data_IF_668013272213
#
_entry.id   IF_668013272213
#
_cell.length_a   1.000
_cell.length_b   1.000
_cell.length_c   1.000
_cell.angle_alpha   90.00
_cell.angle_beta   90.00
_cell.angle_gamma   90.00
#
_symmetry.space_group_name_H-M   'P 1'
#
loop_
_entity.id
_entity.type
_entity.pdbx_description
1 polymer ?
#
# COMPACT_ATOMS: atom_id res chain seq x y z
N UNK A 1 9.30 20.43 -10.26
CA UNK A 1 10.26 18.78 -10.60
C UNK A 1 10.99 18.83 -9.82
N UNK A 2 10.87 18.58 -8.76
CA UNK A 2 11.00 17.58 -7.39
C UNK A 2 11.90 16.01 -7.57
N UNK A 3 12.82 16.32 -8.57
CA UNK A 3 13.60 14.65 -8.63
C UNK A 3 13.41 14.13 -7.33
N UNK A 4 12.87 13.13 -6.97
CA UNK A 4 12.80 11.52 -6.84
C UNK A 4 14.17 10.77 -7.68
N UNK A 5 15.25 11.01 -7.41
CA UNK A 5 16.19 10.18 -8.32
C UNK A 5 15.87 8.91 -7.96
N UNK A 6 15.76 8.43 -8.99
CA UNK A 6 14.97 6.76 -8.97
C UNK A 6 16.08 5.50 -9.20
N UNK A 7 17.58 6.57 -8.82
CA UNK A 7 18.58 5.69 -9.43
C UNK A 7 19.33 5.18 -7.75
N UNK A 8 18.60 5.35 -6.59
CA UNK A 8 19.21 4.71 -5.15
C UNK A 8 17.96 4.93 -4.10
N UNK A 9 16.91 4.85 -4.14
CA UNK A 9 16.25 4.66 -3.61
C UNK A 9 16.66 2.50 -2.51
N UNK A 10 17.46 2.99 -1.81
CA UNK A 10 18.01 1.79 -1.33
C UNK A 10 16.93 1.20 0.08
N UNK A 11 16.05 0.41 -0.37
CA UNK A 11 14.55 0.18 0.56
C UNK A 11 15.66 -1.36 1.24
N UNK A 12 16.40 -1.06 2.41
CA UNK A 12 16.51 -2.29 2.92
C UNK A 12 15.57 -3.78 2.73
N UNK A 13 16.90 -4.56 2.36
CA UNK A 13 15.62 -6.24 1.50
C UNK A 13 14.41 -6.19 2.68
N UNK A 14 13.71 -6.46 2.19
CA UNK A 14 12.47 -7.16 3.03
C UNK A 14 11.84 -6.20 3.66
N UNK A 15 10.96 -5.05 3.73
CA UNK A 15 10.57 -4.20 4.11
C UNK A 15 9.05 -3.72 3.92
N UNK A 16 8.51 -3.28 4.05
CA UNK A 16 6.69 -2.83 3.73
C UNK A 16 6.97 -1.05 4.24
N UNK A 17 6.35 -0.92 3.49
CA UNK A 17 6.07 0.48 3.34
C UNK A 17 4.56 1.19 3.01
N UNK A 18 4.01 1.74 4.32
CA UNK A 18 2.59 2.07 4.64
C UNK A 18 2.97 4.24 4.45
N UNK A 19 2.23 4.64 3.16
CA UNK A 19 2.26 6.08 3.17
C UNK A 19 0.77 6.77 3.18
N UNK A 20 0.81 7.47 3.67
CA UNK A 20 -0.59 8.40 4.48
C UNK A 20 -0.80 9.24 3.14
N UNK A 21 -1.83 9.75 3.06
CA UNK A 21 -1.56 11.17 2.18
C UNK A 21 -1.39 11.54 0.63
N UNK A 22 -1.81 12.20 0.25
CA UNK A 22 -1.18 12.49 -1.24
C UNK A 22 -2.10 12.11 -1.95
N UNK A 23 -3.22 10.90 -2.05
CA UNK A 23 -3.72 10.22 -2.97
C UNK A 23 -5.36 11.10 -3.97
N UNK A 24 -5.73 12.05 -3.01
CA UNK A 24 -6.46 12.37 -3.51
C UNK A 24 -6.33 13.38 -5.37
N UNK A 25 -7.32 14.45 -5.58
CA UNK A 25 -7.12 15.03 -6.70
C UNK A 25 -7.05 16.60 -6.46
N UNK A 26 -6.62 16.99 -5.54
CA UNK A 26 -6.24 17.91 -5.37
C UNK A 26 -4.82 18.49 -5.96
N UNK A 27 -4.12 19.64 -6.00
CA UNK A 27 -3.22 19.88 -6.87
C UNK A 27 -1.69 19.44 -5.99
N UNK A 28 -1.98 19.63 -4.53
CA UNK A 28 -0.70 18.91 -3.83
C UNK A 28 -0.74 17.14 -3.58
N UNK A 29 -1.92 16.85 -4.31
CA UNK A 29 -1.63 15.49 -4.39
C UNK A 29 -0.94 14.51 -5.16
N UNK A 30 0.54 14.03 -4.35
CA UNK A 30 1.35 13.34 -5.50
C UNK A 30 1.78 12.22 -5.66
N UNK A 31 0.95 11.48 -4.65
CA UNK A 31 1.93 9.93 -3.46
C UNK A 31 1.69 8.95 -4.97
N UNK A 32 0.39 9.20 -5.71
CA UNK A 32 0.72 8.12 -6.72
C UNK A 32 1.49 8.48 -8.18
N UNK A 33 1.49 10.01 -8.52
CA UNK A 33 2.72 10.03 -9.69
C UNK A 33 3.73 9.42 -9.42
N UNK A 34 4.32 10.00 -7.85
CA UNK A 34 5.82 9.50 -7.27
C UNK A 34 6.08 8.35 -6.95
N UNK A 35 5.17 7.80 -6.59
CA UNK A 35 5.18 5.96 -6.16
C UNK A 35 4.98 4.93 -7.23
N UNK A 36 3.83 5.22 -7.97
CA UNK A 36 3.97 3.89 -9.15
C UNK A 36 4.81 3.81 -9.79
N UNK A 37 5.30 5.16 -10.37
CA UNK A 37 6.90 4.77 -11.42
C UNK A 37 7.94 3.71 -10.61
N UNK A 38 7.88 3.69 -9.07
CA UNK A 38 8.76 2.68 -8.67
C UNK A 38 8.21 1.27 -8.53
N UNK A 39 7.02 1.13 -8.88
CA UNK A 39 6.19 -0.56 -8.45
C UNK A 39 6.88 -1.01 -9.93
N UNK A 40 7.48 -2.17 -9.45
CA UNK A 40 7.39 -3.71 -10.80
C UNK A 40 6.56 -4.09 -11.02
N UNK A 41 5.36 -4.19 -10.10
CA UNK A 41 4.26 -4.84 -9.54
C UNK A 41 3.39 -4.28 -9.22
N UNK A 42 2.16 -3.86 -9.85
CA UNK A 42 1.33 -3.59 -9.45
C UNK A 42 0.29 -4.65 -8.38
N UNK A 43 -0.51 -4.45 -7.47
CA UNK A 43 -1.20 -5.53 -6.45
C UNK A 43 -2.37 -4.88 -6.28
N UNK A 44 -2.97 -4.91 -7.38
CA UNK A 44 -4.67 -4.49 -7.83
C UNK A 44 -5.56 -4.98 -7.02
N UNK A 45 -5.49 -5.89 -6.56
CA UNK A 45 -6.08 -6.87 -5.15
C UNK A 45 -6.11 -5.98 -4.03
N UNK A 46 -5.39 -5.29 -3.82
CA UNK A 46 -5.63 -4.05 -2.85
C UNK A 46 -6.58 -2.89 -2.98
N UNK A 47 -6.27 -2.45 -4.00
CA UNK A 47 -7.21 -1.12 -4.57
C UNK A 47 -8.92 -1.43 -4.67
N UNK A 48 -8.79 -2.80 -5.03
CA UNK A 48 -9.93 -3.65 -5.04
C UNK A 48 -10.32 -3.55 -3.91
N UNK A 49 -9.77 -4.46 -2.89
CA UNK A 49 -10.32 -4.78 -1.25
C UNK A 49 -10.37 -3.40 -0.34
N UNK A 50 -9.51 -2.58 -0.58
CA UNK A 50 -9.96 -0.99 -0.15
C UNK A 50 -11.15 -0.17 -0.18
N UNK A 51 -11.09 -0.30 -2.00
CA UNK A 51 -12.32 0.88 -2.45
C UNK A 51 -13.78 -0.31 -1.41
N UNK A 52 -13.82 -1.44 -1.88
CA UNK A 52 -14.91 -2.47 -1.42
C UNK A 52 -15.01 -2.38 0.10
N UNK A 53 -14.46 -2.26 0.78
CA UNK A 53 -14.21 -1.75 2.34
C UNK A 53 -14.55 -0.09 2.42
N UNK A 54 -14.04 0.75 2.16
CA UNK A 54 -14.52 2.30 1.80
C UNK A 54 -15.56 2.97 1.48
N UNK A 55 -16.24 1.66 0.41
CA UNK A 55 -17.51 1.62 -0.13
C UNK A 55 -18.61 1.99 1.38
N UNK A 56 -18.42 0.54 2.20
CA UNK A 56 -19.19 0.36 3.10
C UNK A 56 -19.14 1.91 3.86
N UNK A 57 -17.80 2.05 4.66
CA UNK A 57 -17.58 3.20 4.83
C UNK A 57 -18.18 4.94 4.91
N UNK A 58 -17.81 5.10 3.91
CA UNK A 58 -18.02 6.83 3.10
C UNK A 58 -18.74 6.52 2.09
N UNK A 59 -19.51 5.57 1.46
CA UNK A 59 -20.07 5.64 0.48
C UNK A 59 -19.42 5.82 -0.98
N UNK A 60 -19.97 6.65 -2.02
CA UNK A 60 -19.54 6.65 -2.99
C UNK A 60 -18.71 7.88 -3.16
N UNK A 61 -18.15 8.38 -2.07
CA UNK A 61 -16.80 9.00 -1.76
C UNK A 61 -15.18 8.33 -1.67
N UNK A 62 -15.70 7.12 -1.73
CA UNK A 62 -14.17 5.91 -2.02
C UNK A 62 -13.76 6.38 -3.53
N UNK A 63 -14.53 6.98 -4.30
CA UNK A 63 -14.06 7.13 -5.74
C UNK A 63 -13.31 8.44 -5.74
N UNK A 64 -13.20 9.07 -5.08
CA UNK A 64 -12.12 10.44 -4.81
C UNK A 64 -10.59 9.90 -3.98
N UNK A 65 -10.71 8.93 -4.17
CA UNK A 65 -9.08 8.06 -3.10
C UNK A 65 -8.76 7.31 -4.43
N UNK A 66 -7.75 7.49 -4.83
CA UNK A 66 -6.74 6.49 -5.39
C UNK A 66 -5.72 5.79 -4.68
N UNK A 67 -5.97 5.07 -3.34
CA UNK A 67 -5.33 4.22 -2.85
C UNK A 67 -4.78 3.09 -3.69
N UNK A 68 -3.02 2.70 -3.48
CA UNK A 68 -3.29 1.39 -4.31
C UNK A 68 -1.69 0.69 -3.50
N UNK A 69 -1.61 -0.65 -4.06
CA UNK A 69 -0.24 -0.83 -3.52
C UNK A 69 0.65 -1.48 -4.39
N UNK A 70 1.88 -1.93 -4.24
CA UNK A 70 2.67 -2.81 -5.24
C UNK A 70 4.14 -3.05 -5.02
N UNK A 71 4.63 -3.96 -5.48
CA UNK A 71 5.98 -4.71 -5.08
C UNK A 71 7.31 -3.74 -5.59
N UNK A 72 8.06 -2.82 -5.27
CA UNK A 72 9.25 -1.78 -5.81
C UNK A 72 10.41 -2.94 -5.34
N UNK A 73 11.27 -3.91 -6.01
CA UNK A 73 12.15 -4.54 -5.86
C UNK A 73 11.45 -5.41 -5.06
N UNK A 74 12.09 -5.86 -3.61
CA UNK A 74 11.86 -6.56 -3.01
C UNK A 74 10.94 -6.35 -1.39
N UNK A 75 10.72 -4.70 -1.60
CA UNK A 75 9.61 -3.95 -0.68
C UNK A 75 7.88 -3.91 -1.17
N UNK A 76 7.53 -4.02 -0.37
CA UNK A 76 5.76 -4.03 -0.24
C UNK A 76 5.54 -2.51 -0.26
N UNK A 77 5.19 -1.56 -1.48
CA UNK A 77 4.88 -0.25 -0.73
C UNK A 77 3.08 -0.32 -1.20
N UNK A 78 2.48 0.54 0.12
CA UNK A 78 1.25 0.92 0.34
C UNK A 78 0.97 2.12 0.14
N UNK A 79 0.04 2.65 -0.73
CA UNK A 79 -0.66 4.38 -0.64
C UNK A 79 -2.03 4.58 -0.23
N UNK A 80 -2.41 4.78 0.67
CA UNK A 80 -3.81 5.16 1.34
C UNK A 80 -4.08 6.37 1.34
N UNK A 81 -5.12 6.95 1.64
CA UNK A 81 -5.70 8.27 1.71
C UNK A 81 -5.23 8.50 3.16
N UNK A 82 -5.49 10.05 3.48
CA UNK A 82 -4.53 10.96 4.75
C UNK A 82 -5.74 10.55 5.77
N UNK A 83 -6.58 10.68 5.57
CA UNK A 83 -7.87 10.20 6.89
C UNK A 83 -7.73 9.26 7.42
N UNK A 84 -8.34 9.69 8.98
CA UNK A 84 -7.96 8.58 10.10
C UNK A 84 -8.79 7.44 9.44
N UNK A 85 -10.26 7.81 9.16
CA UNK A 85 -11.05 6.93 8.45
C UNK A 85 -10.77 5.72 7.57
N UNK A 86 -9.78 6.40 6.50
CA UNK A 86 -9.23 5.62 5.31
C UNK A 86 -8.18 4.72 5.72
N UNK A 87 -7.07 5.45 6.72
CA UNK A 87 -5.98 4.77 7.68
C UNK A 87 -6.75 3.36 8.07
N UNK A 88 -7.58 3.76 8.67
CA UNK A 88 -8.62 2.60 9.39
C UNK A 88 -9.49 1.30 8.47
N UNK A 89 -9.65 2.20 7.45
CA UNK A 89 -10.21 1.30 6.07
C UNK A 89 -9.11 0.35 5.65
N UNK A 90 -7.76 0.69 5.28
CA UNK A 90 -6.96 0.20 4.77
C UNK A 90 -6.44 -0.69 5.99
N UNK A 91 -6.21 -0.52 7.47
CA UNK A 91 -5.63 -1.48 8.24
C UNK A 91 -6.59 -2.37 8.42
N UNK A 92 -7.27 -2.24 9.42
CA UNK A 92 -8.72 -3.28 10.03
C UNK A 92 -9.35 -4.25 9.06
N UNK A 93 -8.85 -5.07 9.04
CA UNK A 93 -9.46 -6.63 7.95
C UNK A 93 -8.72 -6.72 6.77
N UNK A 94 -7.77 -5.95 6.70
CA UNK A 94 -6.49 -6.18 5.41
C UNK A 94 -5.41 -6.20 5.92
N UNK A 95 -4.68 -4.82 6.12
CA UNK A 95 -3.66 -4.66 6.26
C UNK A 95 -2.75 -5.32 7.40
N UNK A 96 -3.82 -5.58 8.55
CA UNK A 96 -3.51 -6.39 10.02
C UNK A 96 -3.22 -7.81 9.40
N UNK A 97 -4.26 -8.59 8.43
CA UNK A 97 -4.10 -9.51 8.24
C UNK A 97 -2.87 -10.25 7.15
N UNK A 98 -2.47 -9.21 6.14
CA UNK A 98 -1.77 -9.30 5.54
C UNK A 98 -0.32 -9.15 6.28
N UNK A 99 0.02 -8.70 6.99
CA UNK A 99 0.90 -8.61 8.33
C UNK A 99 0.94 -9.54 8.94
N UNK A 100 -0.13 -10.33 9.28
CA UNK A 100 -0.18 -11.32 10.32
C UNK A 100 0.32 -12.85 10.22
N UNK A 101 1.74 -12.88 10.27
CA UNK A 101 2.28 -14.47 9.74
C UNK A 101 1.48 -15.35 9.86
N UNK A 102 0.94 -15.80 10.77
CA UNK A 102 -0.17 -16.45 11.30
C UNK A 102 -1.77 -16.57 10.08
N UNK A 103 -1.64 -15.63 9.07
CA UNK A 103 -3.35 -15.60 8.73
C UNK A 103 -2.94 -16.05 7.22
N UNK A 104 -3.86 -17.10 6.80
CA UNK A 104 -3.59 -18.44 6.02
C UNK A 104 -4.56 -18.28 4.92
N UNK A 105 -5.00 -18.23 3.50
CA UNK A 105 -3.92 -19.62 3.24
C UNK A 105 -2.50 -18.97 2.79
N UNK A 106 -2.37 -17.54 2.97
CA UNK A 106 -1.13 -16.83 2.81
C UNK A 106 -1.22 -15.40 3.35
N UNK A 107 0.52 -14.57 3.54
CA UNK A 107 0.07 -13.23 4.17
C UNK A 107 1.42 -12.98 3.37
N UNK A 108 1.82 -11.55 3.28
CA UNK A 108 2.26 -10.70 2.76
C UNK A 108 3.75 -11.09 3.54
N UNK A 109 3.54 -11.15 5.26
CA UNK A 109 4.66 -11.37 5.90
C UNK A 109 5.77 -12.09 5.63
N UNK A 110 4.99 -13.51 4.81
CA UNK A 110 5.48 -14.83 4.22
C UNK A 110 6.57 -14.80 3.34
N UNK A 111 5.93 -13.47 2.54
CA UNK A 111 6.41 -13.00 0.95
C UNK A 111 7.72 -12.52 1.42
N UNK A 112 8.14 -11.65 2.37
CA UNK A 112 9.31 -10.96 2.67
C UNK A 112 10.49 -11.19 3.05
N UNK A 113 11.06 -11.16 2.09
CA UNK A 113 12.61 -12.14 1.84
C UNK A 113 13.54 -12.10 3.36
N UNK A 114 13.11 -11.11 4.20
CA UNK A 114 13.46 -11.16 5.94
C UNK A 114 13.72 -12.08 6.67
N UNK A 115 11.64 -12.48 6.57
CA UNK A 115 10.61 -12.91 7.27
C UNK A 115 10.16 -14.52 7.10
N UNK A 116 10.93 -14.80 4.94
CA UNK A 116 10.24 -15.86 4.65
C UNK A 116 10.49 -16.72 5.25
N UNK A 117 11.56 -17.53 6.25
CA UNK A 117 12.22 -18.48 6.72
C UNK A 117 11.55 -18.79 8.19
N UNK A 118 11.12 -17.45 8.93
CA UNK A 118 10.76 -17.76 10.10
C UNK A 118 8.65 -17.69 9.90
N UNK A 119 8.67 -17.19 9.10
CA UNK A 119 6.68 -16.99 8.94
C UNK A 119 6.23 -18.46 7.84
N UNK A 120 7.33 -19.07 7.53
CA UNK A 120 6.74 -20.44 6.17
C UNK A 120 5.76 -21.20 6.81
#
# INVERSE_FOLDING_TARGET
MAGIDTEAMCYPLGMAVLNTGGTGFSPRDSTSEAAKPLLRRDMDGFSVAFHNKSLISVGVATMQSRAFAGQAGDAFIFCVPGSTGACRDAWDGLLELEFDSRHKPCSIAGALPRLRDVCA
#
